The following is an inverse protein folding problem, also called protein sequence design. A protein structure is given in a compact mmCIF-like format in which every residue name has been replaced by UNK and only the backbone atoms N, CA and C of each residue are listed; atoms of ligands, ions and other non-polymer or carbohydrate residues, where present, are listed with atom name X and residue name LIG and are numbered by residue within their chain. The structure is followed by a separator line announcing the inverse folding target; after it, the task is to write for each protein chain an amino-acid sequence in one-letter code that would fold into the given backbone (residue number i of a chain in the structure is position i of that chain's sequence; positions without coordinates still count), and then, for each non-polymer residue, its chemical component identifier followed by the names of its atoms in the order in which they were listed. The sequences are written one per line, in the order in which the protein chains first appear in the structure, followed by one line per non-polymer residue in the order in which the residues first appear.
data_IF_298511738508
#
_entry.id   IF_298511738508
#
_cell.length_a   1.000
_cell.length_b   1.000
_cell.length_c   1.000
_cell.angle_alpha   90.00
_cell.angle_beta   90.00
_cell.angle_gamma   90.00
#
_symmetry.space_group_name_H-M   'P 1'
#
loop_
_entity.id
_entity.type
_entity.pdbx_description
1 polymer ?
#
# COMPACT_ATOMS: atom_id res chain seq x y z
N UNK A 1 -27.76 2.38 26.11
CA UNK A 1 -28.74 1.29 26.97
C UNK A 1 -29.99 0.95 27.14
N UNK A 2 -30.52 0.23 25.79
CA UNK A 2 -32.12 -0.47 26.10
C UNK A 2 -32.40 -2.19 26.13
N UNK A 3 -31.65 -3.25 27.43
CA UNK A 3 -31.58 -4.01 27.65
C UNK A 3 -33.40 -4.51 27.55
N UNK A 4 -33.66 -5.25 26.09
CA UNK A 4 -35.16 -5.88 25.98
C UNK A 4 -34.42 -7.44 26.48
N UNK A 5 -34.84 -8.18 27.48
CA UNK A 5 -34.84 -9.38 27.99
C UNK A 5 -35.46 -10.28 26.87
N UNK A 6 -35.56 -10.79 25.98
CA UNK A 6 -35.47 -11.41 24.82
C UNK A 6 -34.57 -12.79 24.91
N UNK A 7 -34.60 -13.98 25.24
CA UNK A 7 -33.93 -14.93 25.28
C UNK A 7 -33.07 -15.48 23.77
N UNK A 8 -32.98 -14.49 23.08
CA UNK A 8 -32.67 -14.67 21.63
C UNK A 8 -31.12 -14.66 21.72
N UNK A 9 -30.14 -14.56 20.64
CA UNK A 9 -29.01 -14.53 20.32
C UNK A 9 -28.65 -12.88 20.60
N UNK A 10 -27.68 -12.59 21.25
CA UNK A 10 -27.45 -11.07 21.50
C UNK A 10 -26.22 -10.98 20.48
N UNK A 11 -25.99 -9.85 20.31
CA UNK A 11 -25.12 -9.20 18.82
C UNK A 11 -24.58 -7.94 19.08
N UNK A 12 -23.42 -8.01 18.92
CA UNK A 12 -22.88 -6.66 18.70
C UNK A 12 -22.09 -6.51 17.76
N UNK A 13 -21.73 -5.03 16.81
CA UNK A 13 -20.98 -5.06 15.38
C UNK A 13 -20.34 -3.78 15.81
N UNK A 14 -18.95 -4.62 15.62
CA UNK A 14 -18.01 -3.15 15.38
C UNK A 14 -17.26 -3.47 13.96
N UNK A 15 -17.04 -1.73 13.69
CA UNK A 15 -16.90 -1.28 11.89
C UNK A 15 -16.10 -0.52 11.77
N UNK A 16 -15.35 -0.60 11.19
CA UNK A 16 -14.14 0.89 10.20
C UNK A 16 -15.20 1.49 10.04
N UNK A 17 -15.06 2.94 9.90
CA UNK A 17 -16.20 3.77 9.35
C UNK A 17 -15.14 4.52 8.01
N UNK A 18 -14.38 4.18 7.73
CA UNK A 18 -13.92 4.41 6.56
C UNK A 18 -12.74 3.25 5.57
N UNK A 19 -13.27 3.40 4.28
CA UNK A 19 -12.56 2.25 3.22
C UNK A 19 -11.68 2.61 2.74
N UNK A 20 -10.07 2.70 3.72
CA UNK A 20 -9.04 2.86 3.03
C UNK A 20 -8.71 1.97 1.67
N UNK A 21 -9.31 2.40 0.26
CA UNK A 21 -9.00 1.54 -0.89
C UNK A 21 -7.60 1.12 -1.25
N UNK A 22 -6.93 1.79 -1.01
CA UNK A 22 -5.26 1.88 -1.46
C UNK A 22 -5.13 0.70 -0.32
N UNK A 23 -5.38 0.47 0.94
CA UNK A 23 -5.00 -0.37 2.02
C UNK A 23 -5.77 -1.63 1.95
N UNK A 24 -7.09 -1.53 1.85
CA UNK A 24 -7.95 -2.40 1.87
C UNK A 24 -8.43 -3.86 1.13
N UNK A 25 -7.38 -3.89 0.51
CA UNK A 25 -6.70 -5.05 -0.70
C UNK A 25 -5.96 -5.67 0.79
N UNK A 26 -5.01 -4.92 1.02
CA UNK A 26 -4.08 -5.95 1.79
C UNK A 26 -5.17 -6.20 3.22
N UNK A 27 -6.08 -5.87 4.39
CA UNK A 27 -6.94 -6.41 4.80
C UNK A 27 -7.24 -7.89 4.84
N UNK A 28 -7.33 -8.46 3.63
CA UNK A 28 -7.18 -9.83 3.37
C UNK A 28 -6.33 -10.37 3.86
N UNK A 29 -4.56 -9.78 3.38
CA UNK A 29 -3.73 -10.91 3.61
C UNK A 29 -2.84 -10.62 4.89
N UNK A 30 -3.51 -9.15 5.64
CA UNK A 30 -3.24 -9.21 7.27
C UNK A 30 -4.17 -9.85 8.08
N UNK A 31 -5.71 -10.95 7.87
CA UNK A 31 -6.33 -11.24 8.60
C UNK A 31 -7.08 -9.98 9.39
N UNK A 32 -6.79 -9.04 8.95
CA UNK A 32 -7.71 -7.60 9.26
C UNK A 32 -9.56 -7.70 8.61
N UNK A 33 -10.22 -7.63 9.42
CA UNK A 33 -11.52 -7.32 9.45
C UNK A 33 -12.18 -6.00 9.14
N UNK A 34 -12.72 -5.60 8.21
CA UNK A 34 -13.70 -4.33 7.95
C UNK A 34 -14.96 -4.61 8.92
N UNK A 35 -15.52 -5.60 9.03
CA UNK A 35 -16.56 -5.79 10.06
C UNK A 35 -16.70 -6.58 10.98
N UNK A 36 -17.07 -6.58 12.34
CA UNK A 36 -17.05 -7.83 13.09
C UNK A 36 -18.26 -8.10 14.11
N UNK A 37 -18.77 -9.20 13.98
CA UNK A 37 -19.91 -9.48 14.40
C UNK A 37 -20.07 -10.49 16.12
N UNK A 38 -19.98 -10.00 16.88
CA UNK A 38 -19.66 -10.22 18.42
C UNK A 38 -21.06 -11.55 18.32
N UNK A 39 -21.67 -12.78 18.11
CA UNK A 39 -22.63 -13.29 18.76
C UNK A 39 -22.51 -14.19 19.69
N UNK A 40 -23.34 -14.03 21.00
CA UNK A 40 -23.46 -14.14 22.14
C UNK A 40 -24.63 -15.58 22.11
N UNK A 41 -24.59 -16.38 22.30
CA UNK A 41 -25.77 -17.40 22.34
C UNK A 41 -26.13 -17.50 23.98
N UNK A 42 -27.07 -17.15 24.52
CA UNK A 42 -26.96 -17.43 26.00
C UNK A 42 -28.32 -18.47 26.07
N UNK A 43 -28.50 -18.97 25.11
CA UNK A 43 -29.42 -20.71 25.05
C UNK A 43 -28.39 -21.58 24.98
N UNK A 44 -28.95 -22.02 25.53
CA UNK A 44 -28.93 -24.46 26.00
C UNK A 44 -28.63 -25.22 24.71
N UNK A 45 -29.45 -24.99 23.57
CA UNK A 45 -29.09 -25.45 22.37
C UNK A 45 -28.12 -24.59 21.42
N UNK A 46 -26.93 -24.88 20.43
CA UNK A 46 -26.68 -24.35 19.42
C UNK A 46 -27.29 -23.66 18.32
N UNK A 47 -27.24 -22.45 18.03
CA UNK A 47 -27.81 -21.99 16.62
C UNK A 47 -27.04 -21.40 15.62
N UNK A 48 -28.13 -21.59 14.46
CA UNK A 48 -27.35 -21.09 13.28
C UNK A 48 -27.83 -19.82 12.84
N UNK A 49 -26.98 -18.95 12.31
CA UNK A 49 -26.59 -17.67 12.54
C UNK A 49 -26.32 -17.29 10.63
N UNK A 50 -26.82 -16.51 10.04
CA UNK A 50 -26.39 -15.94 8.50
C UNK A 50 -25.81 -14.41 8.94
N UNK A 51 -24.82 -14.14 8.98
CA UNK A 51 -24.59 -12.47 8.69
C UNK A 51 -24.00 -12.18 7.59
N UNK A 52 -24.17 -10.90 7.00
CA UNK A 52 -24.27 -10.38 5.71
C UNK A 52 -23.57 -9.12 6.11
N UNK A 53 -22.86 -8.56 4.82
CA UNK A 53 -22.23 -7.58 5.22
C UNK A 53 -21.45 -6.77 3.34
N UNK A 54 -21.97 -5.64 2.93
CA UNK A 54 -21.54 -5.01 1.88
C UNK A 54 -21.68 -3.59 2.24
N UNK A 55 -20.79 -3.19 1.41
CA UNK A 55 -20.59 -1.57 1.54
C UNK A 55 -21.26 -1.22 0.09
N UNK A 56 -22.43 -0.58 0.20
CA UNK A 56 -23.03 -0.40 -0.76
C UNK A 56 -22.48 0.47 -1.97
N UNK A 57 -23.26 -0.55 -3.04
CA UNK A 57 -22.39 0.63 -4.09
C UNK A 57 -20.35 -0.17 -4.56
N UNK A 58 -19.82 -0.43 -3.45
CA UNK A 58 -18.51 -0.48 -3.85
C UNK A 58 -18.10 -2.00 -3.50
N UNK A 59 -18.87 -2.37 -2.69
CA UNK A 59 -18.33 -4.37 -2.36
C UNK A 59 -18.92 -5.27 -2.98
N UNK A 60 -18.88 -6.70 -3.24
CA UNK A 60 -19.83 -7.46 -3.48
C UNK A 60 -20.42 -7.42 -1.97
N UNK A 61 -20.99 -8.77 -1.76
CA UNK A 61 -21.84 -9.19 -0.43
C UNK A 61 -21.29 -10.58 0.00
N UNK A 62 -20.65 -9.98 1.11
CA UNK A 62 -19.80 -11.01 2.23
C UNK A 62 -21.31 -12.23 2.98
N UNK A 63 -20.87 -13.18 2.72
CA UNK A 63 -22.10 -14.17 3.74
C UNK A 63 -21.66 -15.21 4.50
N UNK A 64 -21.50 -15.41 5.69
CA UNK A 64 -21.28 -16.72 5.96
C UNK A 64 -22.00 -17.10 7.22
N UNK A 65 -22.69 -18.51 7.14
CA UNK A 65 -23.56 -19.39 7.91
C UNK A 65 -22.93 -19.85 9.17
N UNK A 66 -22.87 -19.40 10.22
CA UNK A 66 -22.23 -20.26 11.80
C UNK A 66 -22.72 -20.52 12.34
N UNK A 67 -22.22 -21.41 13.00
CA UNK A 67 -23.44 -22.10 14.25
C UNK A 67 -22.53 -21.48 15.74
N UNK A 68 -23.55 -21.20 16.12
CA UNK A 68 -22.87 -20.59 17.52
C UNK A 68 -23.27 -21.57 18.37
N UNK A 69 -22.63 -22.30 19.55
CA UNK A 69 -22.35 -23.06 20.27
C UNK A 69 -23.34 -22.46 21.28
N UNK A 70 -24.11 -23.66 21.80
CA UNK A 70 -24.80 -23.46 23.36
C UNK A 70 -23.81 -22.67 24.09
N UNK A 71 -24.30 -21.44 24.75
CA UNK A 71 -23.36 -20.57 25.96
C UNK A 71 -22.16 -20.29 25.53
N UNK A 72 -21.62 -20.09 24.23
CA UNK A 72 -20.56 -19.67 23.86
C UNK A 72 -20.92 -18.36 22.86
N UNK A 73 -19.74 -17.38 23.13
CA UNK A 73 -19.52 -16.40 22.42
C UNK A 73 -18.77 -16.94 20.96
N UNK A 74 -19.22 -16.14 19.67
CA UNK A 74 -18.28 -16.23 18.68
C UNK A 74 -18.65 -15.16 17.30
N UNK A 75 -16.90 -15.26 17.18
CA UNK A 75 -16.73 -13.81 16.39
C UNK A 75 -16.69 -14.03 14.80
N UNK A 76 -17.41 -13.64 14.30
CA UNK A 76 -17.40 -13.19 13.24
C UNK A 76 -16.79 -12.43 12.00
N UNK A 77 -15.63 -12.30 11.49
CA UNK A 77 -15.00 -11.35 10.96
C UNK A 77 -15.83 -11.31 9.14
N UNK A 78 -15.85 -10.09 8.70
CA UNK A 78 -15.92 -9.96 7.15
C UNK A 78 -14.89 -8.95 6.86
N UNK A 79 -14.40 -9.08 5.37
CA UNK A 79 -14.04 -7.47 4.69
C UNK A 79 -14.59 -8.06 3.27
N UNK A 80 -15.52 -7.27 3.11
CA UNK A 80 -15.96 -7.59 1.80
C UNK A 80 -15.62 -7.07 1.11
N UNK A 81 -15.25 -7.94 -0.44
CA UNK A 81 -14.85 -7.74 -1.62
C UNK A 81 -15.04 -6.78 -2.69
N UNK A 82 -13.82 -5.72 -2.68
CA UNK A 82 -14.27 -4.44 -3.73
C UNK A 82 -14.25 -4.64 -4.82
N UNK A 83 -15.51 -4.35 -5.45
CA UNK A 83 -15.58 -4.63 -6.48
C UNK A 83 -14.56 -3.65 -8.10
N UNK A 84 -14.43 -4.58 -8.74
CA UNK A 84 -13.85 -3.69 -10.07
C UNK A 84 -14.32 -2.34 -10.37
N UNK A 85 -13.53 -1.23 -10.35
CA UNK A 85 -13.46 -0.73 -11.25
C UNK A 85 -14.97 0.44 -9.99
N UNK A 86 -15.51 0.35 -8.81
CA UNK A 86 -16.66 1.20 -8.30
C UNK A 86 -15.60 2.19 -7.10
N UNK A 87 -14.77 1.89 -7.19
CA UNK A 87 -13.35 2.94 -6.21
C UNK A 87 -13.84 3.98 -6.84
N UNK A 88 -14.20 5.07 -5.79
CA UNK A 88 -13.95 6.49 -6.32
C UNK A 88 -12.71 7.28 -6.78
N UNK A 89 -13.23 8.27 -7.57
CA UNK A 89 -11.96 9.27 -7.71
C UNK A 89 -11.52 10.44 -6.69
N UNK A 90 -12.46 10.56 -5.81
CA UNK A 90 -12.51 11.96 -4.94
C UNK A 90 -12.92 10.60 -3.23
N UNK A 91 -12.61 11.39 -2.47
CA UNK A 91 -13.48 10.43 -0.93
C UNK A 91 -15.06 11.09 -1.02
N UNK A 92 -15.89 9.67 -1.20
CA UNK A 92 -16.97 10.08 -1.06
C UNK A 92 -18.13 9.06 -0.12
N UNK A 93 -18.72 10.23 0.59
CA UNK A 93 -19.58 9.40 1.26
C UNK A 93 -20.22 7.92 0.79
N UNK A 94 -20.44 6.60 1.90
CA UNK A 94 -20.82 5.91 1.17
C UNK A 94 -21.94 5.01 2.25
N UNK A 95 -22.24 3.86 2.58
CA UNK A 95 -22.94 3.38 3.86
C UNK A 95 -22.68 1.73 3.71
N UNK A 96 -21.95 1.05 4.99
CA UNK A 96 -22.17 -0.21 4.82
C UNK A 96 -23.37 -0.64 5.57
N UNK A 97 -24.50 -1.67 5.00
CA UNK A 97 -25.30 -2.42 5.00
C UNK A 97 -24.52 -3.35 5.78
N UNK A 98 -25.41 -3.88 6.81
CA UNK A 98 -25.21 -5.29 7.11
C UNK A 98 -26.73 -6.15 8.22
N UNK A 99 -26.50 -7.26 8.07
CA UNK A 99 -27.74 -8.11 8.10
C UNK A 99 -27.49 -9.42 9.02
N UNK A 100 -28.02 -9.65 10.28
CA UNK A 100 -27.66 -10.78 10.76
C UNK A 100 -29.14 -11.42 11.73
N UNK A 101 -28.87 -12.59 10.45
CA UNK A 101 -30.53 -13.81 10.70
C UNK A 101 -30.17 -14.89 11.18
N UNK A 102 -31.38 -15.58 12.25
CA UNK A 102 -31.35 -16.70 12.16
C UNK A 102 -31.66 -17.78 10.67
N UNK A 103 -31.16 -18.60 10.71
CA UNK A 103 -30.53 -20.04 9.07
C UNK A 103 -32.58 -19.73 8.82
N UNK A 104 -33.48 -19.97 9.47
CA UNK A 104 -34.84 -19.51 9.02
C UNK A 104 -35.34 -18.85 8.44
N UNK A 105 -34.49 -17.39 8.42
CA UNK A 105 -34.34 -16.23 7.84
C UNK A 105 -35.31 -15.26 8.60
N UNK A 106 -35.46 -15.14 9.97
CA UNK A 106 -36.09 -14.68 11.27
C UNK A 106 -34.70 -13.38 11.50
N UNK A 107 -34.54 -12.51 10.97
CA UNK A 107 -33.89 -11.37 11.20
C UNK A 107 -33.53 -10.91 12.79
N UNK A 108 -32.13 -10.82 13.38
CA UNK A 108 -31.90 -10.91 14.42
C UNK A 108 -31.37 -9.05 15.09
N UNK A 109 -30.43 -8.26 13.56
CA UNK A 109 -30.28 -7.31 13.42
C UNK A 109 -30.07 -6.50 12.20
N UNK A 110 -30.27 -5.92 11.56
CA UNK A 110 -29.88 -5.13 10.76
C UNK A 110 -30.04 -4.18 10.35
N UNK A 111 -28.69 -3.09 10.33
CA UNK A 111 -28.43 -2.01 10.04
C UNK A 111 -27.86 -0.81 8.49
N UNK A 112 -27.63 0.01 8.22
CA UNK A 112 -26.87 0.75 7.62
C UNK A 112 -26.39 1.99 8.13
N UNK A 113 -24.77 1.62 8.34
CA UNK A 113 -24.33 2.94 9.12
C UNK A 113 -23.41 3.84 8.43
N UNK A 114 -23.05 4.94 8.25
CA UNK A 114 -22.48 5.78 7.21
C UNK A 114 -21.16 5.37 7.19
N UNK A 115 -20.39 5.31 6.14
CA UNK A 115 -18.99 5.15 6.01
C UNK A 115 -18.22 6.36 4.62
N UNK A 116 -16.78 6.50 4.44
CA UNK A 116 -16.38 7.10 3.62
C UNK A 116 -15.63 6.00 2.90
N UNK A 117 -15.65 6.31 1.57
CA UNK A 117 -14.67 5.91 0.59
C UNK A 117 -13.75 6.69 -0.01
N UNK A 118 -12.19 6.22 0.75
CA UNK A 118 -11.42 7.15 -0.65
C UNK A 118 -10.82 6.61 -1.72
N UNK A 119 -10.15 7.55 -2.92
CA UNK A 119 -9.90 7.12 -4.01
C UNK A 119 -8.77 6.44 -4.00
N UNK A 120 -8.18 5.32 -4.61
CA UNK A 120 -7.04 4.51 -4.47
C UNK A 120 -6.24 5.02 -4.56
N UNK A 121 -5.15 6.38 -5.31
CA UNK A 121 -4.55 7.18 -5.10
C UNK A 121 -4.29 8.06 -3.84
N UNK A 122 -5.21 7.84 -2.80
CA UNK A 122 -4.85 8.43 -1.40
C UNK A 122 -4.24 7.56 -0.35
N UNK A 123 -3.22 7.88 -0.06
CA UNK A 123 -2.13 7.60 1.05
C UNK A 123 -2.70 8.21 2.53
N UNK A 124 -3.62 7.17 3.26
CA UNK A 124 -3.66 7.74 4.45
C UNK A 124 -2.22 7.13 5.92
N UNK A 125 -1.43 8.26 6.16
CA UNK A 125 -0.08 7.59 6.86
C UNK A 125 0.26 7.43 8.13
N UNK A 126 -1.36 7.92 8.68
CA UNK A 126 -1.56 7.12 10.12
C UNK A 126 -3.28 7.07 10.70
N UNK A 127 -3.40 6.11 11.57
CA UNK A 127 -4.83 6.08 11.37
C UNK A 127 -4.92 5.54 13.09
N UNK A 128 -6.17 6.49 13.60
CA UNK A 128 -6.26 6.24 15.21
C UNK A 128 -7.10 5.63 15.36
N UNK A 129 -7.43 4.51 16.77
CA UNK A 129 -8.72 3.88 17.42
C UNK A 129 -8.31 4.38 18.60
N UNK A 130 -9.51 4.98 18.99
CA UNK A 130 -9.41 5.92 20.37
C UNK A 130 -7.98 6.63 20.60
N UNK A 131 -7.51 6.49 21.38
CA UNK A 131 -6.06 6.61 21.95
C UNK A 131 -4.78 6.27 21.01
N UNK A 132 -4.86 5.12 20.57
CA UNK A 132 -3.85 4.41 19.98
C UNK A 132 -3.79 4.97 18.37
N UNK A 133 -2.39 4.99 18.10
CA UNK A 133 -1.80 5.59 16.96
C UNK A 133 -1.30 3.96 16.06
N UNK A 134 -1.80 3.85 14.81
CA UNK A 134 -1.36 3.03 13.92
C UNK A 134 -0.43 3.69 12.94
N UNK A 135 0.52 3.11 12.57
CA UNK A 135 1.89 3.67 11.46
C UNK A 135 1.40 2.87 10.39
N UNK A 136 0.77 3.85 9.51
CA UNK A 136 0.39 2.79 8.14
C UNK A 136 1.82 3.42 7.08
N UNK A 137 2.52 3.84 7.35
CA UNK A 137 3.86 4.25 6.53
C UNK A 137 4.44 2.80 5.62
N UNK A 138 4.01 1.69 6.20
CA UNK A 138 4.50 0.60 5.56
C UNK A 138 3.81 0.26 3.99
N UNK A 139 2.49 0.50 4.33
CA UNK A 139 1.57 0.16 3.59
C UNK A 139 1.40 0.97 1.72
N UNK A 140 2.54 2.54 1.91
CA UNK A 140 3.16 2.63 0.56
C UNK A 140 3.69 1.68 0.12
N UNK A 141 4.26 0.36 -0.20
CA UNK A 141 5.01 -0.11 -0.75
C UNK A 141 3.52 -1.01 -1.40
N UNK A 142 2.45 -0.63 -1.39
CA UNK A 142 1.30 -0.88 -2.10
C UNK A 142 0.91 0.05 -3.24
N UNK A 143 1.91 0.79 -3.25
CA UNK A 143 1.92 1.61 -4.49
C UNK A 143 3.31 1.51 -5.82
N UNK A 144 3.76 0.29 -5.26
CA UNK A 144 5.09 -0.13 -5.86
C UNK A 144 4.18 -1.58 -6.97
N UNK A 145 4.05 -0.91 -8.32
CA UNK A 145 3.21 -1.27 -8.93
C UNK A 145 4.37 -2.38 -10.26
N UNK A 146 4.90 -3.37 -9.76
CA UNK A 146 5.94 -3.40 -11.25
C UNK A 146 5.10 -4.32 -12.19
N UNK A 147 4.07 -4.37 -12.40
CA UNK A 147 3.41 -5.16 -13.48
C UNK A 147 2.25 -3.77 -14.18
N UNK A 148 2.31 -2.79 -14.08
CA UNK A 148 1.52 -1.75 -14.11
C UNK A 148 1.75 -0.96 -15.48
N UNK A 149 1.03 -0.92 -16.03
CA UNK A 149 0.99 -0.46 -17.26
C UNK A 149 1.98 0.96 -17.58
N UNK A 150 2.98 0.51 -18.87
CA UNK A 150 3.65 1.62 -19.18
C UNK A 150 5.36 0.95 -18.70
N UNK A 151 5.39 -0.18 -17.15
CA UNK A 151 6.48 -0.58 -17.17
C UNK A 151 7.18 -1.11 -17.59
N UNK A 152 6.72 -2.18 -18.15
CA UNK A 152 7.54 -3.23 -19.29
C UNK A 152 7.82 -2.66 -20.67
N UNK A 153 7.43 -1.20 -20.77
CA UNK A 153 7.32 -0.25 -21.82
C UNK A 153 8.85 0.28 -21.79
N UNK A 154 8.52 1.51 -20.18
CA UNK A 154 9.75 2.25 -20.00
C UNK A 154 10.88 1.02 -19.68
N UNK A 155 10.95 -0.43 -19.29
CA UNK A 155 12.42 -1.17 -18.91
C UNK A 155 12.52 -1.77 -20.56
N UNK A 156 11.59 -1.57 -21.41
CA UNK A 156 12.29 -1.64 -22.53
C UNK A 156 13.21 -0.28 -23.44
N UNK A 157 12.62 0.82 -23.14
CA UNK A 157 13.16 2.11 -23.71
C UNK A 157 14.30 2.19 -22.74
N UNK A 158 14.47 1.77 -21.29
CA UNK A 158 15.70 1.70 -20.64
C UNK A 158 16.89 1.00 -21.37
N UNK A 159 16.46 -0.22 -21.93
CA UNK A 159 17.72 -0.97 -22.25
C UNK A 159 17.90 -0.95 -23.45
N UNK A 160 17.52 0.52 -24.34
CA UNK A 160 17.83 1.37 -25.60
C UNK A 160 19.14 2.09 -24.94
N UNK A 161 19.48 2.05 -23.68
CA UNK A 161 20.77 3.13 -23.09
C UNK A 161 21.45 2.19 -22.51
N UNK A 162 21.10 1.20 -22.17
CA UNK A 162 21.64 0.20 -21.59
C UNK A 162 23.20 -0.35 -22.41
N UNK A 163 24.17 0.16 -22.10
CA UNK A 163 25.58 0.01 -22.65
C UNK A 163 25.72 -1.59 -23.30
N UNK A 164 24.95 -2.89 -22.27
CA UNK A 164 24.75 -4.15 -23.25
C UNK A 164 23.60 -4.32 -23.58
N UNK A 165 22.75 -3.44 -23.92
CA UNK A 165 21.30 -3.54 -24.32
C UNK A 165 20.48 -4.73 -23.81
N UNK A 166 20.89 -4.50 -21.88
CA UNK A 166 20.08 -5.11 -21.48
C UNK A 166 19.30 -4.91 -20.40
N UNK A 167 18.40 -5.63 -19.62
CA UNK A 167 17.85 -5.22 -18.64
C UNK A 167 17.79 -6.35 -17.48
N UNK A 168 18.69 -6.83 -16.75
CA UNK A 168 18.70 -8.53 -16.51
C UNK A 168 18.90 -8.64 -14.74
N UNK A 169 18.78 -7.52 -14.29
CA UNK A 169 18.40 -7.66 -12.83
C UNK A 169 19.93 -8.07 -11.88
N UNK A 170 19.69 -9.03 -11.08
CA UNK A 170 20.80 -8.95 -10.27
C UNK A 170 21.77 -10.44 -11.15
N UNK A 171 22.67 -10.06 -12.08
CA UNK A 171 23.13 -11.24 -12.86
C UNK A 171 24.86 -10.69 -13.19
N UNK A 172 25.75 -10.09 -12.45
CA UNK A 172 26.88 -9.85 -12.42
C UNK A 172 27.21 -11.06 -12.76
N UNK A 173 27.46 -12.37 -11.78
CA UNK A 173 27.86 -13.32 -11.97
C UNK A 173 28.80 -13.78 -10.55
N UNK A 174 29.33 -14.98 -10.44
CA UNK A 174 30.02 -15.66 -8.94
C UNK A 174 30.81 -14.55 -8.71
N UNK A 175 31.43 -14.30 -9.87
CA UNK A 175 33.10 -14.08 -9.70
C UNK A 175 33.47 -12.04 -9.35
N UNK A 176 32.32 -11.38 -9.94
CA UNK A 176 32.01 -10.51 -9.19
C UNK A 176 32.42 -9.31 -8.03
N UNK A 177 33.66 -8.71 -8.20
CA UNK A 177 33.80 -7.79 -6.83
C UNK A 177 32.13 -7.17 -6.30
N UNK A 178 32.56 -5.85 -5.26
CA UNK A 178 31.43 -5.25 -4.74
C UNK A 178 31.64 -3.61 -5.73
N UNK A 179 32.65 -3.42 -6.16
CA UNK A 179 32.67 -2.79 -7.48
C UNK A 179 32.17 -3.37 -9.13
N UNK A 180 32.64 -4.33 -8.98
CA UNK A 180 32.23 -4.49 -10.64
C UNK A 180 30.37 -4.57 -10.31
N UNK A 181 29.78 -5.12 -9.34
CA UNK A 181 28.55 -5.30 -8.67
C UNK A 181 27.85 -3.57 -8.67
N UNK A 182 28.84 -2.74 -8.71
CA UNK A 182 27.66 -1.25 -8.14
C UNK A 182 28.11 -0.94 -9.87
N UNK A 183 29.47 -0.75 -10.73
CA UNK A 183 28.93 -0.68 -11.64
C UNK A 183 28.11 -1.55 -12.68
N UNK A 184 27.69 -2.83 -12.36
CA UNK A 184 26.81 -3.11 -12.93
C UNK A 184 25.23 -2.98 -13.04
N UNK A 185 24.57 -2.48 -11.55
CA UNK A 185 23.61 -2.75 -10.92
C UNK A 185 22.91 -1.21 -11.07
N UNK A 186 24.31 0.16 -11.13
CA UNK A 186 24.14 1.17 -11.48
C UNK A 186 24.00 1.76 -13.04
N UNK A 187 24.54 0.39 -13.90
CA UNK A 187 24.50 0.97 -15.42
C UNK A 187 22.98 0.44 -15.77
N UNK A 188 22.07 -0.65 -14.71
CA UNK A 188 20.74 -0.30 -14.85
C UNK A 188 19.59 0.24 -14.55
N UNK A 189 20.43 1.01 -13.88
CA UNK A 189 19.40 1.97 -12.89
C UNK A 189 19.48 3.53 -13.54
N UNK A 190 21.02 3.64 -14.43
CA UNK A 190 21.31 4.94 -15.39
C UNK A 190 20.34 4.95 -16.33
N UNK A 191 20.15 3.42 -17.05
CA UNK A 191 19.27 3.59 -18.35
C UNK A 191 17.75 3.78 -18.19
N UNK A 192 17.44 3.07 -16.82
CA UNK A 192 16.16 3.81 -16.32
C UNK A 192 15.80 5.15 -16.19
N UNK A 193 16.80 5.53 -15.22
CA UNK A 193 16.56 7.49 -15.01
C UNK A 193 17.28 7.81 -16.51
N UNK A 194 17.59 7.67 -17.70
CA UNK A 194 17.87 8.29 -18.46
C UNK A 194 16.70 7.92 -19.66
N UNK A 195 16.01 6.74 -19.34
CA UNK A 195 14.70 6.56 -20.21
C UNK A 195 13.89 7.86 -20.02
N UNK A 196 13.52 7.79 -18.05
CA UNK A 196 12.36 8.75 -17.57
C UNK A 196 12.74 9.76 -18.05
N UNK A 197 13.92 10.34 -17.92
CA UNK A 197 13.81 11.62 -18.45
C UNK A 197 14.05 12.39 -19.34
N UNK A 198 14.76 11.12 -21.05
CA UNK A 198 14.54 11.50 -22.65
C UNK A 198 13.27 11.40 -22.99
N UNK A 199 12.49 10.32 -22.79
CA UNK A 199 11.77 9.49 -23.13
C UNK A 199 10.43 9.72 -22.51
N UNK A 200 10.01 10.20 -21.05
CA UNK A 200 9.08 10.24 -20.57
C UNK A 200 9.07 11.51 -20.25
N UNK A 201 10.14 12.38 -20.13
CA UNK A 201 10.05 13.71 -19.84
C UNK A 201 9.43 13.78 -18.36
N UNK A 202 10.05 13.16 -17.65
CA UNK A 202 9.27 13.09 -15.63
C UNK A 202 9.53 14.69 -15.24
N UNK A 203 8.99 14.90 -14.84
CA UNK A 203 9.36 16.18 -14.29
C UNK A 203 8.82 16.45 -12.96
N UNK A 204 9.44 17.19 -11.79
CA UNK A 204 8.89 17.47 -10.44
C UNK A 204 7.80 18.58 -10.28
N UNK A 205 6.83 17.77 -9.72
CA UNK A 205 5.42 18.46 -9.76
C UNK A 205 4.89 18.04 -8.85
N UNK A 206 4.76 18.85 -7.69
CA UNK A 206 4.38 18.56 -6.44
C UNK A 206 2.11 18.79 -6.54
N UNK A 207 2.14 17.86 -6.06
CA UNK A 207 0.49 17.83 -6.23
C UNK A 207 -0.21 16.85 -5.31
N UNK A 208 0.47 16.70 -3.91
CA UNK A 208 -0.12 15.38 -2.96
C UNK A 208 -1.47 16.22 -2.31
N UNK A 209 -2.21 16.94 -2.64
CA UNK A 209 -3.54 17.43 -2.20
C UNK A 209 -4.25 16.46 -2.47
N UNK A 210 -4.80 15.60 -1.14
CA UNK A 210 -6.20 14.82 -0.66
C UNK A 210 -7.17 15.43 -0.16
N UNK A 211 -8.22 15.41 -0.41
CA UNK A 211 -9.33 15.91 0.85
C UNK A 211 -10.01 14.69 1.87
N UNK A 212 -9.90 15.35 3.37
CA UNK A 212 -10.17 14.26 4.25
C UNK A 212 -10.20 14.69 5.99
N UNK A 213 -10.31 14.18 6.35
CA UNK A 213 -10.20 14.45 7.88
C UNK A 213 -8.98 14.78 8.17
N UNK A 214 -8.20 16.13 8.99
CA UNK A 214 -6.96 16.92 9.19
C UNK A 214 -6.12 15.88 9.92
N UNK A 215 -6.64 15.01 10.40
CA UNK A 215 -5.71 14.13 12.11
C UNK A 215 -4.77 12.82 11.23
N UNK A 216 -5.46 12.63 9.84
CA UNK A 216 -4.94 11.47 9.32
C UNK A 216 -4.32 11.45 8.05
N UNK A 217 -3.88 12.97 7.85
CA UNK A 217 -2.79 13.68 6.94
C UNK A 217 -3.23 12.86 5.35
N UNK A 218 -4.25 12.65 4.59
CA UNK A 218 -4.22 12.58 3.74
C UNK A 218 -3.30 12.77 2.67
N UNK A 219 -2.73 11.93 2.09
CA UNK A 219 -2.05 12.53 0.33
C UNK A 219 -2.04 11.76 -0.27
N UNK A 220 -2.54 12.55 -1.83
CA UNK A 220 -2.93 11.82 -3.26
C UNK A 220 -1.11 11.36 -3.56
N UNK A 221 -0.83 10.51 -4.07
CA UNK A 221 0.23 9.72 -4.36
C UNK A 221 0.37 9.11 -5.45
N UNK A 222 0.52 9.57 -7.25
CA UNK A 222 0.41 9.14 -7.98
C UNK A 222 0.78 7.33 -7.97
N UNK A 223 0.41 6.84 -8.95
CA UNK A 223 0.69 5.20 -8.96
C UNK A 223 1.28 5.88 -10.55
N UNK A 224 2.76 4.65 -10.35
CA UNK A 224 3.62 4.31 -11.84
C UNK A 224 3.40 5.30 -12.98
N UNK A 225 1.87 3.83 -13.58
CA UNK A 225 1.16 4.35 -14.59
C UNK A 225 0.92 5.87 -14.71
N UNK A 226 0.23 6.16 -13.54
CA UNK A 226 -0.01 7.93 -14.27
C UNK A 226 1.07 8.63 -14.04
N UNK A 227 2.24 8.51 -13.20
CA UNK A 227 2.77 9.60 -13.60
C UNK A 227 3.90 8.92 -14.82
N UNK A 228 4.20 8.18 -15.63
CA UNK A 228 4.64 7.59 -16.70
C UNK A 228 3.64 8.10 -17.72
N UNK A 229 2.55 8.52 -17.54
CA UNK A 229 1.35 9.17 -18.40
C UNK A 229 1.49 10.26 -18.64
N UNK A 230 1.49 11.19 -17.40
CA UNK A 230 1.68 12.36 -17.38
C UNK A 230 2.85 13.42 -17.32
N UNK A 231 4.16 12.48 -17.27
CA UNK A 231 5.55 13.26 -17.19
C UNK A 231 5.37 13.69 -15.66
N UNK A 232 4.86 13.38 -14.97
CA UNK A 232 4.64 14.22 -13.75
C UNK A 232 5.30 13.41 -12.24
N UNK A 233 6.08 13.86 -11.50
CA UNK A 233 5.91 12.94 -10.18
C UNK A 233 6.54 14.29 -8.83
N UNK A 234 5.99 13.92 -7.73
CA UNK A 234 6.45 14.44 -6.59
C UNK A 234 7.49 13.65 -6.00
N UNK A 235 8.46 13.88 -4.93
CA UNK A 235 9.13 12.99 -4.32
C UNK A 235 9.00 11.34 -3.82
N UNK A 236 7.60 11.24 -3.77
CA UNK A 236 7.00 10.26 -3.06
C UNK A 236 6.65 9.54 -4.63
N UNK A 237 6.00 9.64 -5.32
CA UNK A 237 5.53 9.67 -6.49
C UNK A 237 7.17 9.17 -7.84
N UNK A 238 7.90 9.73 -7.71
CA UNK A 238 9.01 9.62 -8.19
C UNK A 238 10.06 8.13 -7.15
N UNK A 239 9.49 8.20 -6.06
CA UNK A 239 10.44 7.18 -4.87
C UNK A 239 9.71 5.79 -5.67
N UNK A 240 8.38 5.81 -5.70
CA UNK A 240 7.12 4.70 -5.80
C UNK A 240 7.42 4.26 -7.33
N UNK A 241 7.67 4.89 -8.24
CA UNK A 241 7.82 4.39 -9.81
C UNK A 241 9.57 3.91 -10.18
N UNK A 242 9.87 4.65 -9.30
CA UNK A 242 11.77 4.07 -9.26
C UNK A 242 11.60 2.47 -8.96
N UNK A 243 11.44 2.83 -7.12
CA UNK A 243 10.92 1.18 -6.67
C UNK A 243 9.91 0.49 -7.60
N UNK A 244 8.80 0.50 -8.55
CA UNK A 244 8.13 -0.16 -9.03
C UNK A 244 9.34 -0.83 -10.40
N UNK A 245 9.81 0.06 -11.02
CA UNK A 245 10.89 -0.15 -12.51
C UNK A 245 12.24 -1.23 -11.96
N UNK A 246 12.74 -1.01 -10.83
CA UNK A 246 13.60 -1.64 -10.08
C UNK A 246 12.88 -3.16 -10.07
N UNK A 247 11.85 -3.05 -9.04
CA UNK A 247 11.27 -4.34 -8.32
C UNK A 247 10.92 -5.54 -10.04
N UNK A 248 10.53 -4.51 -10.94
CA UNK A 248 10.29 -5.57 -12.20
C UNK A 248 11.16 -5.80 -12.96
N UNK A 249 12.39 -5.57 -12.47
CA UNK A 249 14.08 -6.04 -13.19
C UNK A 249 14.40 -6.93 -11.88
N UNK A 250 13.53 -7.38 -10.86
CA UNK A 250 14.04 -8.13 -10.19
C UNK A 250 15.79 -7.80 -9.54
N UNK A 251 15.70 -6.36 -9.33
CA UNK A 251 16.68 -5.54 -8.16
C UNK A 251 15.19 -5.64 -6.98
N UNK A 252 16.39 -5.28 -5.67
CA UNK A 252 15.68 -4.98 -4.75
C UNK A 252 16.00 -3.07 -3.99
N UNK A 253 14.54 -2.75 -4.40
CA UNK A 253 14.25 -1.20 -4.28
C UNK A 253 13.68 -0.87 -2.62
N UNK A 254 14.14 0.28 -1.78
CA UNK A 254 13.93 0.54 -0.50
C UNK A 254 13.57 1.85 -0.82
N UNK A 255 12.07 1.96 -0.58
CA UNK A 255 11.42 3.48 -0.62
C UNK A 255 12.25 4.35 1.05
N UNK A 256 13.29 5.18 1.08
CA UNK A 256 13.76 5.92 2.16
C UNK A 256 12.18 7.15 2.54
N UNK A 257 11.85 7.15 3.67
CA UNK A 257 10.70 8.70 3.40
C UNK A 257 11.60 9.02 5.09
N UNK A 258 11.35 10.43 4.82
CA UNK A 258 11.89 11.65 5.70
C UNK A 258 10.60 11.99 6.15
N UNK A 259 10.88 12.99 7.09
CA UNK A 259 9.90 13.70 7.31
C UNK A 259 9.14 14.94 6.43
N UNK A 260 10.34 15.49 5.42
CA UNK A 260 9.50 16.60 4.38
C UNK A 260 9.98 15.88 3.30
N UNK A 261 10.52 14.64 2.69
CA UNK A 261 11.29 13.97 1.40
C UNK A 261 10.80 12.66 1.29
N UNK A 262 11.28 12.01 0.02
CA UNK A 262 11.27 10.83 -0.55
C UNK A 262 11.96 10.56 -1.18
N UNK A 263 12.38 9.69 -1.30
CA UNK A 263 13.58 9.04 -2.09
C UNK A 263 13.67 7.21 -2.63
N UNK A 264 14.22 6.72 -3.19
CA UNK A 264 14.70 5.49 -3.60
C UNK A 264 16.01 4.84 -3.20
N UNK A 265 16.61 3.91 -2.30
CA UNK A 265 17.91 3.19 -2.36
C UNK A 265 17.49 1.97 -3.09
N UNK A 266 18.53 1.03 -3.48
CA UNK A 266 18.29 -0.46 -3.46
C UNK A 266 19.70 -0.78 -3.29
N UNK A 267 19.62 -2.70 -3.26
CA UNK A 267 21.41 -3.13 -2.56
C UNK A 267 21.82 -3.25 -4.19
N UNK A 268 22.75 -2.70 -3.62
CA UNK A 268 24.14 -2.81 -4.89
C UNK A 268 24.56 -4.52 -5.25
N UNK A 269 24.77 -5.10 -4.50
CA UNK A 269 24.94 -6.64 -4.21
C UNK A 269 23.51 -7.14 -3.44
N UNK A 270 22.98 -8.13 -3.92
CA UNK A 270 21.54 -8.61 -3.40
C UNK A 270 22.28 -9.45 -2.42
N UNK A 271 21.53 -9.14 -1.36
CA UNK A 271 21.46 -10.20 0.14
C UNK A 271 22.37 -9.17 1.64
N UNK A 272 22.85 -8.23 0.77
CA UNK A 272 24.00 -7.05 1.62
C UNK A 272 23.81 -5.76 1.90
N UNK A 273 24.12 -5.46 3.00
CA UNK A 273 23.77 -4.24 3.02
C UNK A 273 24.07 -2.72 2.55
N UNK A 274 24.91 -3.35 1.35
CA UNK A 274 25.44 -2.26 0.23
C UNK A 274 24.22 -1.81 -0.65
N UNK A 275 24.16 -0.71 -0.12
CA UNK A 275 23.22 0.34 -1.23
C UNK A 275 23.49 1.35 -1.99
N UNK A 276 22.82 1.88 -2.74
CA UNK A 276 23.02 2.85 -3.38
C UNK A 276 21.54 3.82 -3.51
N UNK A 277 21.83 5.00 -3.73
CA UNK A 277 20.63 5.88 -3.29
C UNK A 277 20.51 6.99 -4.32
N UNK A 278 19.28 6.79 -4.64
CA UNK A 278 18.53 7.98 -6.03
C UNK A 278 17.99 9.16 -5.37
N UNK A 279 18.23 10.41 -5.93
CA UNK A 279 17.44 11.62 -5.86
C UNK A 279 16.36 11.46 -6.78
N UNK A 280 15.71 11.33 -6.79
CA UNK A 280 14.35 10.93 -7.70
C UNK A 280 13.49 12.18 -8.60
N UNK A 281 13.75 13.53 -7.66
CA UNK A 281 13.33 14.99 -7.76
C UNK A 281 14.44 15.25 -8.93
N UNK A 282 15.62 15.02 -9.06
CA UNK A 282 16.57 15.57 -9.35
C UNK A 282 16.36 14.74 -11.47
N UNK A 283 15.80 13.93 -11.60
CA UNK A 283 15.91 13.19 -13.11
C UNK A 283 15.37 14.08 -14.68
N UNK A 284 14.96 14.95 -14.28
CA UNK A 284 14.56 16.00 -14.84
C UNK A 284 15.14 17.30 -15.05
N UNK A 285 16.45 16.57 -14.02
CA UNK A 285 17.29 18.39 -14.01
C UNK A 285 18.55 18.07 -13.72
N UNK A 286 19.07 17.33 -13.74
CA UNK A 286 20.72 16.76 -13.31
C UNK A 286 20.93 15.60 -14.36
N UNK A 287 22.35 15.13 -14.17
CA UNK A 287 22.74 13.29 -14.49
C UNK A 287 22.59 13.07 -13.50
N UNK A 288 22.88 11.09 -14.20
CA UNK A 288 22.44 10.58 -13.14
C UNK A 288 23.66 10.24 -11.61
N UNK A 289 24.79 10.71 -12.04
CA UNK A 289 26.00 10.78 -11.10
C UNK A 289 25.73 11.75 -10.04
N UNK A 290 25.02 13.10 -10.61
CA UNK A 290 24.82 13.97 -9.37
C UNK A 290 23.18 13.34 -8.38
N UNK A 291 22.34 12.64 -9.20
CA UNK A 291 21.36 12.10 -8.50
C UNK A 291 21.81 11.61 -7.38
N UNK A 292 22.49 10.33 -7.89
CA UNK A 292 22.84 8.86 -7.11
C UNK A 292 23.88 9.72 -5.82
N UNK A 293 24.60 10.65 -6.28
CA UNK A 293 25.74 11.40 -5.18
C UNK A 293 24.72 12.30 -4.23
N UNK A 294 24.09 13.06 -4.40
CA UNK A 294 22.59 13.43 -3.31
C UNK A 294 21.83 12.06 -2.68
N UNK A 295 20.74 11.59 -3.70
CA UNK A 295 20.33 10.23 -2.76
C UNK A 295 21.19 10.08 -1.38
N UNK A 296 22.38 9.72 -1.94
CA UNK A 296 23.78 8.95 -0.87
C UNK A 296 24.08 9.76 0.26
N UNK A 297 24.13 11.12 -0.18
CA UNK A 297 24.45 12.14 0.93
C UNK A 297 23.19 12.31 1.68
N UNK A 298 22.03 12.21 0.99
CA UNK A 298 20.76 12.42 2.06
C UNK A 298 20.39 11.28 3.06
N UNK A 299 20.58 9.75 2.63
CA UNK A 299 20.73 9.04 3.18
C UNK A 299 21.87 8.80 4.18
N UNK A 300 23.12 8.88 4.32
CA UNK A 300 23.96 9.20 5.35
C UNK A 300 23.73 10.11 6.26
N UNK A 301 22.85 11.24 5.69
CA UNK A 301 22.67 12.28 6.78
C UNK A 301 21.40 12.25 7.61
N UNK A 302 20.78 11.19 7.59
CA UNK A 302 19.49 10.59 8.35
C UNK A 302 20.50 9.68 8.83
N UNK A 303 21.41 8.86 8.79
CA UNK A 303 21.97 7.60 9.50
C UNK A 303 22.99 8.53 10.72
N UNK A 304 23.69 9.64 10.20
CA UNK A 304 24.31 10.39 10.90
C UNK A 304 23.65 11.36 12.19
N UNK A 305 22.23 12.13 11.53
CA UNK A 305 21.45 12.22 12.46
C UNK A 305 20.27 11.16 13.35
N UNK A 306 20.23 10.26 12.97
CA UNK A 306 19.83 8.91 14.03
C UNK A 306 18.05 9.00 13.63
N UNK A 307 17.65 9.57 12.33
CA UNK A 307 16.91 9.43 12.56
C UNK A 307 15.56 7.75 11.83
N UNK A 308 16.24 7.22 11.44
CA UNK A 308 15.99 5.91 11.20
C UNK A 308 16.17 4.62 12.53
N UNK A 309 17.05 4.99 13.54
CA UNK A 309 17.00 4.72 15.01
C UNK A 309 16.02 4.66 15.41
N UNK A 310 15.72 6.57 15.48
CA UNK A 310 14.77 7.09 16.31
C UNK A 310 12.93 6.52 15.17
N UNK A 311 12.95 6.44 14.61
CA UNK A 311 11.84 6.12 13.09
C UNK A 311 10.86 7.46 13.02
N UNK A 312 11.77 8.81 13.07
CA UNK A 312 11.53 9.79 12.71
C UNK A 312 11.60 9.76 10.34
N UNK A 313 12.60 9.03 10.06
CA UNK A 313 13.29 8.36 8.73
C UNK A 313 12.33 6.87 9.13
N UNK A 314 12.22 6.34 7.99
CA UNK A 314 11.67 5.27 7.54
C UNK A 314 12.55 4.48 6.58
N UNK A 315 13.34 3.31 6.69
CA UNK A 315 13.90 2.81 5.54
C UNK A 315 13.06 1.74 5.10
N UNK A 316 12.06 1.18 4.49
CA UNK A 316 11.25 0.43 3.72
C UNK A 316 11.54 -0.68 2.77
N UNK A 317 11.99 -1.57 2.82
CA UNK A 317 12.22 -2.69 2.42
C UNK A 317 11.15 -3.63 1.27
N UNK A 318 11.29 -3.24 -0.23
CA UNK A 318 10.12 -3.72 -0.45
C UNK A 318 9.96 -5.23 -0.29
N UNK A 319 11.12 -5.78 -0.90
CA UNK A 319 11.45 -7.40 -0.21
C UNK A 319 10.87 -7.98 0.59
N UNK A 320 11.00 -7.04 1.55
CA UNK A 320 10.51 -7.44 3.27
C UNK A 320 9.29 -7.44 3.52
N UNK A 321 8.42 -5.87 2.97
CA UNK A 321 7.40 -6.23 2.64
C UNK A 321 6.30 -7.04 2.19
N UNK A 322 6.71 -7.63 1.00
CA UNK A 322 6.02 -8.40 -0.13
C UNK A 322 5.95 -9.73 1.40
N UNK A 323 7.24 -9.84 2.05
CA UNK A 323 6.86 -11.45 2.93
C UNK A 323 6.12 -10.76 3.85
N UNK A 324 5.98 -9.71 4.21
CA UNK A 324 5.08 -9.36 5.02
C UNK A 324 3.38 -9.25 4.70
N UNK A 325 3.50 -9.54 3.61
CA UNK A 325 1.79 -9.59 2.74
C UNK A 325 1.53 -8.44 1.92
N UNK A 326 2.34 -7.71 2.07
CA UNK A 326 1.83 -6.05 1.43
C UNK A 326 2.16 -6.31 0.37
N UNK A 327 0.79 -6.21 -0.98
CA UNK A 327 0.65 -6.67 -2.26
C UNK A 327 1.12 -5.42 -3.10
N UNK A 328 1.43 -5.02 -4.25
CA UNK A 328 0.75 -4.46 -5.18
C UNK A 328 -0.39 -4.23 -5.66
N UNK A 329 -0.91 -3.02 -5.73
CA UNK A 329 -2.17 -2.46 -5.83
C UNK A 329 -2.78 -2.97 -7.04
N UNK A 330 -4.05 -3.49 -7.06
CA UNK A 330 -4.54 -4.24 -8.63
C UNK A 330 -5.45 -3.65 -9.19
#
# INVERSE_FOLDING_TARGET
MSTGSGGGLDVEVTTMDTVLTSTYLQMANLDVTFIDFELTNPTDNPVTVVVESEILGYTEKSINTVVVPARINSTVGQTPPLRPGAVPREMTPAALHYRVAYANGNVIDEQTVPVKVYARDTMIWAVYDGDELYDMTPFIAAWVTPHAEGIDTLIRRAADYHPDRSMSGYQCGSTCTEDDWEGYTNAQVEAIYTALKNDYQITYINSGIAYGKSSENPQRIRLPAESLASGSANCIDGAVLYAAALESIELNPHLIITSDHAFVCYEVVPGTDTIACLETTMTGSAPFSDAIAAGLQEYNEEIANGNFASGESKDLSIASLREEGILPMH
#
